data_IF_360492998209
#
_entry.id   IF_360492998209
#
_cell.length_a   1.000
_cell.length_b   1.000
_cell.length_c   1.000
_cell.angle_alpha   90.00
_cell.angle_beta   90.00
_cell.angle_gamma   90.00
#
_symmetry.space_group_name_H-M   'P 1'
#
loop_
_entity.id
_entity.type
_entity.pdbx_description
1 polymer ?
#
# COMPACT_ATOMS: atom_id res chain seq x y z
N UNK A 1 19.77 -8.65 7.93
CA UNK A 1 18.95 -8.80 8.50
C UNK A 1 18.50 -8.62 9.77
N UNK A 2 19.15 -8.02 10.34
CA UNK A 2 19.30 -7.59 12.07
C UNK A 2 18.23 -6.08 11.74
N UNK A 3 17.93 -5.39 10.52
CA UNK A 3 17.29 -4.23 10.82
C UNK A 3 15.63 -4.52 10.35
N UNK A 4 15.49 -6.06 9.69
CA UNK A 4 14.59 -6.41 9.62
C UNK A 4 14.05 -7.05 10.65
N UNK A 5 14.06 -7.42 11.60
CA UNK A 5 13.87 -7.50 13.21
C UNK A 5 13.62 -6.11 13.65
N UNK A 6 14.26 -5.52 13.70
CA UNK A 6 14.10 -3.77 14.27
C UNK A 6 12.44 -3.21 13.88
N UNK A 7 12.21 -3.23 12.58
CA UNK A 7 11.16 -3.24 11.48
C UNK A 7 10.19 -3.84 11.98
N UNK A 8 10.12 -4.76 12.40
CA UNK A 8 9.38 -5.84 13.46
C UNK A 8 8.83 -5.45 14.31
N UNK A 9 9.85 -5.44 15.19
CA UNK A 9 9.62 -4.52 16.57
C UNK A 9 9.17 -3.15 16.75
N UNK A 10 9.03 -2.57 15.93
CA UNK A 10 8.54 -1.40 15.68
C UNK A 10 6.56 -1.15 15.55
N UNK A 11 6.54 -2.76 14.67
CA UNK A 11 5.06 -3.19 14.24
C UNK A 11 4.61 -3.62 15.65
N UNK A 12 5.11 -4.23 16.36
CA UNK A 12 4.83 -4.86 18.12
C UNK A 12 4.89 -3.74 18.98
N UNK A 13 5.58 -2.72 18.78
CA UNK A 13 5.75 -1.54 19.76
C UNK A 13 4.19 -0.58 19.91
N UNK A 14 3.57 -0.58 20.50
CA UNK A 14 2.31 0.01 21.21
C UNK A 14 2.66 1.49 20.84
N UNK A 15 2.05 2.04 20.00
CA UNK A 15 2.14 3.71 19.70
C UNK A 15 1.52 4.26 20.79
N UNK A 16 2.24 4.86 21.10
CA UNK A 16 1.76 5.65 22.57
C UNK A 16 0.79 6.48 22.02
N UNK A 17 0.30 7.26 20.74
CA UNK A 17 -0.73 8.05 20.09
C UNK A 17 -0.75 7.37 19.12
N UNK A 18 -2.21 7.50 18.11
CA UNK A 18 -2.66 7.03 17.52
C UNK A 18 -3.30 7.71 16.44
N UNK A 19 -2.69 7.72 15.36
CA UNK A 19 -2.96 9.18 14.30
C UNK A 19 -3.64 8.58 12.61
N UNK A 20 -3.77 7.28 13.14
CA UNK A 20 -4.57 6.44 11.86
C UNK A 20 -5.26 5.47 12.22
N UNK A 21 -6.27 5.13 11.04
CA UNK A 21 -6.94 3.92 11.36
C UNK A 21 -6.14 2.39 11.01
N UNK A 22 -6.69 1.38 11.35
CA UNK A 22 -6.62 0.16 11.19
C UNK A 22 -6.32 -0.16 10.09
N UNK A 23 -7.19 -0.11 8.58
CA UNK A 23 -7.20 -0.34 7.25
C UNK A 23 -5.81 0.72 6.75
N UNK A 24 -5.49 2.16 7.57
CA UNK A 24 -4.50 2.98 6.73
C UNK A 24 -3.35 2.42 7.09
N UNK A 25 -3.07 1.55 7.99
CA UNK A 25 -2.03 0.70 9.05
C UNK A 25 -1.81 -0.26 8.07
N UNK A 26 -2.74 -1.07 7.35
CA UNK A 26 -2.43 -2.20 6.76
C UNK A 26 -2.17 -1.75 5.33
N UNK A 27 -2.77 -0.19 4.51
CA UNK A 27 -1.70 -0.07 3.37
C UNK A 27 -0.28 0.77 3.76
N UNK A 28 -0.06 1.43 4.69
CA UNK A 28 1.16 1.84 4.83
C UNK A 28 2.16 0.54 5.47
N UNK A 29 1.81 0.65 6.18
CA UNK A 29 2.95 -0.16 7.35
C UNK A 29 3.06 -1.62 7.31
N UNK A 30 1.70 -2.68 6.56
CA UNK A 30 1.82 -4.21 6.59
C UNK A 30 2.50 -4.05 4.93
N UNK A 31 1.94 -3.52 3.87
CA UNK A 31 2.13 -3.51 2.91
C UNK A 31 3.75 -2.98 2.44
N UNK A 32 4.50 -1.98 3.55
CA UNK A 32 5.47 -1.61 2.55
C UNK A 32 6.50 -2.65 3.28
N UNK A 33 6.10 -3.65 4.20
CA UNK A 33 7.23 -4.24 5.01
C UNK A 33 7.00 -5.49 4.56
N UNK A 34 5.77 -5.81 3.84
CA UNK A 34 5.63 -6.95 2.96
C UNK A 34 6.78 -6.67 1.53
N UNK A 35 6.17 -5.63 1.28
CA UNK A 35 7.05 -5.15 -0.62
C UNK A 35 8.43 -5.17 -0.38
N UNK A 36 8.86 -4.34 1.10
CA UNK A 36 10.78 -4.45 1.03
C UNK A 36 10.81 -5.63 1.34
N UNK A 37 10.39 -6.30 2.35
CA UNK A 37 10.72 -7.75 2.53
C UNK A 37 11.37 -8.71 1.69
N UNK A 38 10.20 -8.81 0.32
CA UNK A 38 10.32 -9.17 -0.53
C UNK A 38 11.60 -8.92 -1.59
N UNK A 39 11.25 -7.34 -1.86
CA UNK A 39 12.68 -7.14 -2.51
C UNK A 39 13.84 -7.07 -1.95
N UNK A 40 14.26 -7.37 -0.65
CA UNK A 40 15.39 -8.08 -0.01
C UNK A 40 15.61 -8.98 -0.11
N UNK A 41 14.61 -10.15 -0.16
CA UNK A 41 14.76 -11.87 -0.26
C UNK A 41 15.36 -11.96 -1.78
N UNK A 42 14.78 -11.26 -3.14
CA UNK A 42 15.13 -11.51 -4.53
C UNK A 42 16.31 -11.05 -4.47
N UNK A 43 17.01 -9.79 -4.13
CA UNK A 43 18.01 -9.28 -4.02
C UNK A 43 19.21 -10.23 -3.29
N UNK A 44 18.87 -10.77 -2.54
CA UNK A 44 19.61 -11.57 -1.97
C UNK A 44 19.70 -12.96 -3.14
N UNK A 45 18.39 -13.78 -3.28
CA UNK A 45 18.87 -14.43 -4.80
C UNK A 45 19.14 -14.14 -5.56
N UNK A 46 19.24 -12.46 -6.44
CA UNK A 46 20.35 -12.14 -7.81
C UNK A 46 21.70 -11.98 -7.36
N UNK A 47 22.00 -11.41 -6.35
CA UNK A 47 23.50 -11.18 -6.27
C UNK A 47 23.92 -12.04 -5.62
N UNK A 48 23.73 -13.02 -4.85
CA UNK A 48 24.32 -14.39 -3.88
C UNK A 48 24.14 -15.31 -4.37
N UNK A 49 23.06 -15.76 -4.70
CA UNK A 49 22.99 -17.16 -6.00
C UNK A 49 23.30 -16.56 -7.13
N UNK A 50 23.09 -17.66 -8.12
CA UNK A 50 23.08 -17.98 -9.38
C UNK A 50 22.05 -17.49 -9.88
N UNK A 51 21.93 -16.28 -11.14
CA UNK A 51 20.58 -15.81 -11.14
C UNK A 51 19.84 -16.04 -12.57
N UNK A 52 20.79 -17.04 -13.00
CA UNK A 52 20.75 -17.32 -14.46
C UNK A 52 21.35 -18.94 -14.86
N UNK A 53 21.22 -20.15 -15.29
CA UNK A 53 22.10 -21.55 -15.46
C UNK A 53 21.53 -21.94 -16.82
N UNK A 54 22.78 -21.37 -17.61
CA UNK A 54 22.78 -22.11 -18.88
C UNK A 54 23.04 -23.19 -19.52
N UNK A 55 22.51 -23.78 -20.39
CA UNK A 55 23.14 -25.45 -20.61
C UNK A 55 23.24 -24.94 -22.24
N UNK A 56 24.31 -25.76 -22.95
CA UNK A 56 24.65 -25.94 -24.71
C UNK A 56 25.44 -26.85 -24.64
N UNK A 57 25.72 -26.94 -25.94
CA UNK A 57 26.72 -28.50 -26.64
C UNK A 57 27.92 -27.68 -26.93
N UNK A 58 28.21 -26.85 -27.30
CA UNK A 58 29.03 -26.02 -27.64
C UNK A 58 30.56 -25.91 -26.41
N UNK A 59 31.58 -25.75 -26.89
CA UNK A 59 33.03 -25.63 -25.94
C UNK A 59 32.84 -23.68 -25.56
N UNK A 60 32.00 -23.32 -25.15
CA UNK A 60 31.31 -21.71 -24.85
C UNK A 60 31.92 -21.86 -23.26
N UNK A 61 32.84 -20.75 -22.67
CA UNK A 61 32.58 -21.29 -21.54
C UNK A 61 31.17 -20.64 -20.81
N UNK A 62 30.85 -21.46 -19.69
CA UNK A 62 29.46 -21.12 -19.54
C UNK A 62 29.10 -19.93 -17.98
N UNK A 63 30.58 -19.42 -17.76
CA UNK A 63 30.48 -18.19 -17.23
C UNK A 63 30.28 -17.11 -17.88
N UNK A 64 30.89 -17.10 -19.13
CA UNK A 64 30.24 -15.96 -20.46
C UNK A 64 28.87 -15.84 -20.97
N UNK A 65 28.64 -17.48 -20.90
CA UNK A 65 27.51 -17.39 -21.55
C UNK A 65 26.17 -17.10 -20.36
N UNK A 66 26.52 -17.58 -18.79
CA UNK A 66 25.44 -16.94 -18.33
C UNK A 66 25.42 -15.32 -17.90
N UNK A 67 26.24 -14.95 -18.28
CA UNK A 67 26.60 -13.40 -17.85
C UNK A 67 26.09 -13.13 -19.24
N UNK A 68 26.66 -13.29 -20.51
CA UNK A 68 25.91 -12.64 -21.92
C UNK A 68 23.98 -12.97 -20.97
N UNK A 69 24.07 -13.84 -21.36
CA UNK A 69 22.32 -14.47 -21.56
C UNK A 69 21.34 -13.28 -20.15
N UNK A 70 22.16 -13.40 -19.09
CA UNK A 70 21.91 -12.62 -18.08
C UNK A 70 21.37 -10.67 -18.55
N UNK A 71 22.48 -10.68 -19.39
CA UNK A 71 22.47 -8.90 -19.78
C UNK A 71 21.98 -9.01 -20.72
N UNK A 72 21.57 -9.49 -21.57
CA UNK A 72 21.10 -9.76 -23.34
C UNK A 72 19.77 -10.30 -23.48
N UNK A 73 19.05 -10.37 -21.91
CA UNK A 73 17.56 -11.41 -21.56
C UNK A 73 17.44 -12.36 -22.48
N UNK A 74 16.39 -13.28 -22.00
CA UNK A 74 16.06 -14.35 -22.66
C UNK A 74 14.44 -14.28 -23.67
N UNK A 75 14.26 -15.23 -24.15
CA UNK A 75 13.02 -15.36 -24.74
C UNK A 75 12.19 -16.53 -24.47
N UNK A 76 10.85 -16.95 -25.11
CA UNK A 76 10.52 -17.75 -25.12
C UNK A 76 9.60 -17.66 -26.30
N UNK A 77 8.79 -19.23 -27.16
CA UNK A 77 8.26 -18.89 -28.14
C UNK A 77 6.55 -19.35 -27.78
N UNK A 78 5.78 -18.22 -27.62
CA UNK A 78 4.27 -18.61 -27.20
C UNK A 78 3.38 -19.46 -27.80
N UNK A 79 3.85 -19.76 -29.37
CA UNK A 79 2.90 -21.04 -30.03
C UNK A 79 3.66 -22.20 -29.45
N UNK A 80 4.57 -22.54 -28.39
CA UNK A 80 5.01 -23.55 -28.11
C UNK A 80 4.43 -23.90 -26.54
N UNK A 81 3.65 -23.15 -26.12
CA UNK A 81 3.40 -23.35 -25.04
C UNK A 81 1.93 -24.44 -25.44
N UNK A 82 1.02 -24.33 -26.23
CA UNK A 82 0.50 -25.13 -27.25
C UNK A 82 0.67 -26.84 -27.51
N UNK A 83 2.35 -26.90 -27.39
CA UNK A 83 2.93 -28.18 -27.67
C UNK A 83 3.01 -29.19 -26.42
N UNK A 84 3.10 -30.26 -26.76
CA UNK A 84 2.61 -31.56 -25.89
C UNK A 84 4.14 -32.02 -25.64
N UNK A 85 4.52 -31.70 -24.26
CA UNK A 85 5.93 -31.49 -23.90
C UNK A 85 6.94 -33.30 -23.87
N UNK A 86 7.75 -33.03 -23.65
CA UNK A 86 8.23 -34.53 -23.82
C UNK A 86 7.84 -35.52 -25.57
N UNK A 87 7.40 -34.61 -26.76
CA UNK A 87 7.24 -35.70 -27.41
C UNK A 87 7.24 -34.39 -28.73
N UNK A 88 6.48 -33.12 -28.46
CA UNK A 88 7.16 -32.06 -29.40
C UNK A 88 7.93 -30.81 -29.24
N UNK A 89 8.24 -30.68 -27.97
CA UNK A 89 8.66 -30.23 -27.34
C UNK A 89 9.48 -30.02 -26.00
N UNK A 90 10.34 -29.83 -25.45
CA UNK A 90 11.29 -30.11 -24.55
C UNK A 90 10.71 -29.33 -22.86
N UNK A 91 10.51 -28.33 -23.45
CA UNK A 91 9.56 -27.68 -22.26
C UNK A 91 8.72 -26.54 -22.69
N UNK A 92 7.24 -26.21 -21.85
CA UNK A 92 6.25 -25.17 -22.11
C UNK A 92 7.52 -23.72 -22.60
N UNK A 93 6.80 -23.45 -23.59
CA UNK A 93 7.52 -21.89 -24.56
C UNK A 93 9.36 -22.02 -25.54
N UNK A 94 9.31 -23.85 -25.12
CA UNK A 94 11.10 -23.96 -26.01
C UNK A 94 10.73 -24.13 -27.23
N UNK A 95 11.15 -24.31 -28.44
CA UNK A 95 11.20 -24.79 -29.57
C UNK A 95 12.26 -24.36 -30.48
N UNK A 96 12.53 -25.66 -31.43
CA UNK A 96 13.77 -24.88 -32.52
C UNK A 96 13.62 -24.81 -33.57
N UNK A 97 12.30 -24.79 -33.78
CA UNK A 97 11.65 -24.33 -35.22
C UNK A 97 12.21 -22.97 -35.70
N UNK A 98 13.19 -22.69 -36.71
CA UNK A 98 14.00 -21.60 -37.37
C UNK A 98 12.71 -21.06 -37.88
N UNK A 99 12.51 -19.82 -37.36
CA UNK A 99 11.35 -19.10 -38.40
C UNK A 99 10.11 -18.54 -37.36
N UNK A 100 10.45 -18.80 -35.79
CA UNK A 100 8.88 -18.48 -35.09
C UNK A 100 9.17 -16.83 -35.33
N UNK A 101 8.24 -16.52 -36.13
CA UNK A 101 7.79 -15.17 -35.92
C UNK A 101 7.41 -14.09 -34.56
N UNK A 102 7.26 -14.92 -34.13
CA UNK A 102 6.07 -14.15 -32.04
C UNK A 102 7.36 -14.46 -31.03
N UNK A 103 8.45 -13.81 -30.55
CA UNK A 103 9.22 -14.19 -29.72
C UNK A 103 8.74 -13.20 -28.70
N UNK A 104 8.46 -13.90 -27.43
CA UNK A 104 8.10 -13.56 -25.80
C UNK A 104 9.86 -13.39 -25.41
N UNK A 105 10.59 -11.35 -25.31
CA UNK A 105 11.16 -10.96 -24.20
C UNK A 105 11.22 -11.06 -22.86
N UNK A 106 12.07 -11.54 -22.32
CA UNK A 106 11.94 -11.71 -20.84
C UNK A 106 13.09 -10.02 -20.17
N UNK A 107 12.23 -9.20 -19.42
CA UNK A 107 13.68 -8.62 -19.29
C UNK A 107 13.28 -8.06 -17.31
N UNK A 108 11.90 -8.21 -17.48
CA UNK A 108 11.39 -7.35 -16.48
C UNK A 108 12.57 -7.97 -14.57
N UNK A 109 13.02 -9.08 -15.14
CA UNK A 109 13.81 -9.80 -13.95
C UNK A 109 14.58 -9.45 -13.29
N UNK A 110 15.30 -8.57 -13.57
CA UNK A 110 16.42 -7.18 -13.64
C UNK A 110 16.12 -6.43 -12.53
N UNK A 111 14.65 -6.25 -12.66
CA UNK A 111 14.32 -5.00 -12.02
C UNK A 111 13.21 -5.07 -11.15
N UNK A 112 12.64 -6.34 -11.13
CA UNK A 112 11.45 -6.65 -9.86
C UNK A 112 12.07 -6.20 -8.65
N UNK A 113 13.39 -6.53 -8.13
CA UNK A 113 13.74 -6.65 -6.71
C UNK A 113 13.70 -4.47 -6.64
N UNK A 114 13.95 -3.95 -7.11
CA UNK A 114 14.16 -2.56 -7.13
C UNK A 114 12.81 -2.12 -7.45
N UNK A 115 11.65 -2.67 -8.39
CA UNK A 115 10.46 -2.06 -8.58
C UNK A 115 9.63 -2.63 -7.07
N UNK A 116 9.97 -3.59 -6.45
CA UNK A 116 9.13 -4.12 -5.47
C UNK A 116 9.68 -2.94 -4.41
N UNK A 117 11.08 -2.68 -4.20
CA UNK A 117 11.21 -1.60 -3.05
C UNK A 117 10.55 -0.31 -3.44
N UNK A 118 10.33 0.19 -4.83
CA UNK A 118 10.14 1.91 -4.89
C UNK A 118 8.72 1.37 -4.73
N UNK A 119 7.98 0.65 -4.98
CA UNK A 119 6.24 -0.11 -4.54
C UNK A 119 6.39 0.36 -3.21
N UNK A 120 7.14 -0.31 -2.26
CA UNK A 120 6.81 -0.46 -1.28
C UNK A 120 6.81 1.36 -0.51
N UNK A 121 8.24 1.70 -0.96
CA UNK A 121 8.08 3.28 -0.68
C UNK A 121 7.33 3.83 -0.90
N UNK A 122 6.30 3.95 -2.34
CA UNK A 122 4.84 4.65 -2.61
C UNK A 122 3.85 4.09 -1.89
N UNK A 123 3.95 2.96 -1.19
CA UNK A 123 2.66 2.39 -0.08
C UNK A 123 3.06 3.44 1.13
N UNK A 124 4.23 3.91 1.37
CA UNK A 124 4.65 4.71 2.61
C UNK A 124 4.14 6.18 2.86
N UNK A 125 4.31 6.52 1.47
CA UNK A 125 4.29 7.98 1.08
C UNK A 125 2.73 8.77 1.61
N UNK A 126 1.57 7.76 1.62
CA UNK A 126 0.42 8.64 2.18
C UNK A 126 0.63 8.84 3.51
N UNK A 127 1.22 8.07 4.07
CA UNK A 127 1.02 8.25 5.42
C UNK A 127 1.78 9.28 5.95
N UNK A 128 3.33 8.91 4.93
CA UNK A 128 4.47 10.44 5.59
C UNK A 128 3.83 11.49 5.22
N UNK A 129 3.21 11.82 4.57
CA UNK A 129 2.38 13.31 3.92
C UNK A 129 1.42 13.23 5.23
N UNK A 130 0.82 12.30 5.86
CA UNK A 130 -0.31 12.44 6.43
C UNK A 130 0.38 13.46 7.69
N UNK A 131 1.15 12.25 7.88
CA UNK A 131 2.35 12.85 9.46
C UNK A 131 3.11 14.21 9.48
N UNK A 132 3.57 14.57 8.13
CA UNK A 132 3.81 15.95 7.77
C UNK A 132 2.91 17.13 8.00
N UNK A 133 1.97 16.88 7.51
CA UNK A 133 0.70 17.50 7.78
C UNK A 133 0.16 17.72 9.23
N UNK A 134 0.10 16.40 9.83
CA UNK A 134 -0.67 16.42 10.90
C UNK A 134 0.27 16.95 12.26
N UNK A 135 1.59 17.36 12.35
CA UNK A 135 2.68 18.47 12.76
C UNK A 135 2.66 18.21 14.40
N UNK A 136 2.60 17.07 14.61
CA UNK A 136 2.15 16.30 16.09
C UNK A 136 1.18 17.29 17.19
N UNK A 137 0.05 17.54 16.52
CA UNK A 137 -1.05 18.33 16.76
C UNK A 137 -1.62 17.08 17.93
N UNK A 138 -2.04 16.17 17.37
CA UNK A 138 -2.72 15.26 18.62
C UNK A 138 -1.95 14.64 19.79
N UNK A 139 -0.43 14.61 19.01
CA UNK A 139 0.73 13.95 20.14
C UNK A 139 1.02 14.98 21.33
N UNK A 140 0.61 16.42 20.85
CA UNK A 140 0.76 17.45 21.95
C UNK A 140 -0.64 17.43 22.60
N UNK A 141 -1.42 17.52 22.21
CA UNK A 141 -2.54 17.36 23.10
C UNK A 141 -2.88 16.17 24.08
N UNK A 142 -2.78 15.34 23.32
CA UNK A 142 -2.64 13.97 23.97
C UNK A 142 -1.73 13.87 25.45
N UNK A 143 -0.76 14.19 25.04
CA UNK A 143 0.71 14.38 26.01
C UNK A 143 0.23 15.09 27.08
N UNK A 144 0.11 16.14 26.66
CA UNK A 144 -0.30 17.48 27.55
C UNK A 144 -1.41 17.22 28.49
N UNK A 145 -2.38 16.15 28.20
CA UNK A 145 -3.86 15.85 29.06
C UNK A 145 -3.38 14.55 29.53
N UNK A 146 -2.41 13.64 29.46
CA UNK A 146 -2.48 12.32 30.03
C UNK A 146 -1.59 12.55 31.05
N UNK A 147 -0.84 13.49 31.57
CA UNK A 147 0.50 13.64 33.12
C UNK A 147 -0.11 13.22 34.31
N UNK A 148 0.22 11.88 34.58
CA UNK A 148 -0.07 11.86 36.03
C UNK A 148 1.17 12.42 37.06
N UNK A 149 1.85 13.23 36.69
CA UNK A 149 2.86 13.59 37.87
C UNK A 149 2.90 14.72 38.25
N UNK A 150 2.34 15.63 37.98
CA UNK A 150 1.32 16.68 38.32
C UNK A 150 0.38 16.85 39.88
N UNK A 151 0.89 17.85 40.60
CA UNK A 151 -0.19 18.65 41.12
C UNK A 151 -0.85 18.60 41.14
N UNK A 152 -2.64 18.64 41.71
CA UNK A 152 -3.84 18.79 41.57
C UNK A 152 -4.24 20.52 40.74
N UNK A 153 -3.59 20.89 41.21
CA UNK A 153 -3.65 22.41 40.23
C UNK A 153 -2.76 22.91 39.66
N UNK A 154 -1.45 22.29 39.08
CA UNK A 154 -1.05 22.37 37.91
C UNK A 154 -1.63 21.54 36.96
N UNK A 155 -2.20 20.12 37.00
CA UNK A 155 -2.95 19.63 35.99
C UNK A 155 -4.25 20.24 35.50
N UNK A 156 -5.24 21.09 36.65
CA UNK A 156 -5.93 21.93 36.16
C UNK A 156 -5.82 23.65 35.72
N UNK A 157 -4.35 23.79 35.57
CA UNK A 157 -3.95 24.92 35.14
C UNK A 157 -3.51 24.59 33.46
N UNK A 158 -2.82 23.61 32.83
CA UNK A 158 -2.68 22.62 32.10
C UNK A 158 -3.73 22.77 31.05
N UNK A 159 -4.53 21.74 31.49
CA UNK A 159 -6.06 21.59 31.19
C UNK A 159 -6.65 22.58 30.51
N UNK A 160 -6.86 23.90 31.41
CA UNK A 160 -7.37 24.83 30.91
C UNK A 160 -7.03 25.75 30.10
N UNK A 161 -5.25 25.46 29.86
CA UNK A 161 -5.10 26.17 28.74
C UNK A 161 -5.21 25.33 27.43
N UNK A 162 -5.32 24.33 27.38
CA UNK A 162 -5.11 23.39 26.30
C UNK A 162 -6.82 23.47 25.65
N UNK A 163 -7.61 23.38 27.08
CA UNK A 163 -9.39 23.90 26.66
C UNK A 163 -9.77 24.65 26.07
N UNK A 164 -8.88 25.86 26.23
CA UNK A 164 -8.80 27.68 25.66
C UNK A 164 -8.08 27.31 24.30
N UNK A 165 -6.92 26.73 24.16
CA UNK A 165 -6.40 26.71 22.72
C UNK A 165 -7.58 25.93 21.52
N UNK A 166 -8.02 24.84 22.28
CA UNK A 166 -8.85 23.74 21.36
C UNK A 166 -10.43 25.10 21.06
N UNK A 167 -10.53 25.73 22.25
CA UNK A 167 -12.14 26.26 21.90
C UNK A 167 -11.67 27.81 20.85
N UNK A 168 -10.36 28.33 21.32
CA UNK A 168 -10.05 29.38 20.29
C UNK A 168 -9.76 28.88 18.62
N UNK A 169 -9.13 27.81 17.99
CA UNK A 169 -9.45 27.55 16.90
C UNK A 169 -10.44 26.25 16.58
N UNK A 170 -11.57 26.22 17.28
CA UNK A 170 -12.39 26.13 16.96
C UNK A 170 -12.98 26.27 15.26
N UNK A 171 -13.61 25.62 14.21
CA UNK A 171 -14.12 25.97 13.38
C UNK A 171 -12.60 26.19 12.08
N UNK A 172 -12.02 26.39 12.56
CA UNK A 172 -10.02 26.40 11.90
C UNK A 172 -9.52 24.83 11.17
N UNK A 173 -10.00 23.85 11.64
CA UNK A 173 -10.04 22.23 11.67
C UNK A 173 -10.16 22.06 10.10
N UNK A 174 -10.92 22.53 9.17
CA UNK A 174 -11.58 21.97 7.82
C UNK A 174 -10.33 21.83 7.42
N UNK A 175 -9.45 22.38 7.03
CA UNK A 175 -8.47 22.11 5.92
C UNK A 175 -7.34 20.46 6.98
N UNK A 176 -7.28 20.54 8.13
CA UNK A 176 -6.73 19.36 9.27
C UNK A 176 -7.50 17.99 8.31
N UNK A 177 -9.11 18.15 8.78
CA UNK A 177 -10.02 16.96 8.06
C UNK A 177 -9.73 16.68 6.69
N UNK A 178 -9.56 17.74 5.97
CA UNK A 178 -9.45 17.66 3.98
C UNK A 178 -8.20 16.84 3.75
N UNK A 179 -7.15 17.28 4.48
CA UNK A 179 -5.80 16.78 4.26
C UNK A 179 -5.71 15.43 4.82
N UNK A 180 -6.42 14.64 5.62
CA UNK A 180 -6.39 13.45 5.99
C UNK A 180 -7.48 12.58 4.74
N UNK A 181 -8.87 13.54 4.61
CA UNK A 181 -9.03 12.40 3.87
C UNK A 181 -8.72 12.52 2.13
N UNK A 182 -7.86 13.63 1.88
CA UNK A 182 -6.47 13.46 0.23
C UNK A 182 -5.69 12.59 1.20
N UNK A 183 -5.36 11.92 1.67
CA UNK A 183 -4.36 10.75 2.46
C UNK A 183 -5.01 9.46 2.05
N UNK A 184 -6.11 9.39 2.57
CA UNK A 184 -7.64 7.90 2.60
C UNK A 184 -7.24 7.91 1.00
N UNK A 185 -7.58 9.15 0.56
CA UNK A 185 -8.25 8.90 -1.02
C UNK A 185 -7.38 8.15 -2.11
N UNK A 186 -5.76 9.06 -1.44
CA UNK A 186 -4.58 8.64 -2.32
C UNK A 186 -4.30 7.58 -1.92
N UNK A 187 -4.35 6.75 -0.65
CA UNK A 187 -4.20 5.19 -0.99
C UNK A 187 -5.04 4.82 -1.93
N UNK A 188 -6.09 4.79 -2.25
CA UNK A 188 -7.10 4.29 -3.25
C UNK A 188 -6.40 4.44 -4.40
N UNK A 189 -5.62 5.55 -5.02
CA UNK A 189 -5.08 5.83 -6.23
C UNK A 189 -3.80 5.16 -6.12
N UNK A 190 -2.87 5.38 -5.13
CA UNK A 190 -1.49 4.73 -5.22
C UNK A 190 -2.11 3.15 -5.46
N UNK A 191 -3.08 2.26 -4.51
CA UNK A 191 -3.01 1.07 -5.04
C UNK A 191 -3.23 0.58 -6.66
N UNK A 192 -4.10 1.61 -6.94
CA UNK A 192 -4.60 1.79 -8.77
C UNK A 192 -3.66 1.76 -9.48
N UNK A 193 -2.95 2.98 -9.30
CA UNK A 193 -1.49 2.86 -9.98
C UNK A 193 -0.79 2.00 -9.69
N UNK A 194 -0.19 1.36 -8.33
CA UNK A 194 0.71 -0.04 -8.70
C UNK A 194 -0.19 -1.12 -9.28
N UNK A 195 -1.40 -1.81 -9.40
CA UNK A 195 -2.01 -2.73 -9.93
C UNK A 195 -1.91 -2.22 -11.75
N UNK A 196 -2.09 -0.86 -12.24
CA UNK A 196 -1.70 -0.64 -13.47
C UNK A 196 -0.16 -0.50 -13.64
N UNK A 197 0.65 -0.30 -13.31
CA UNK A 197 2.36 0.19 -13.42
C UNK A 197 2.44 -1.76 -13.39
N UNK A 198 2.28 -2.66 -12.63
CA UNK A 198 2.75 -4.07 -12.42
C UNK A 198 1.55 -5.06 -13.08
N UNK A 199 1.13 -4.45 -14.04
CA UNK A 199 0.18 -4.68 -15.41
C UNK A 199 0.73 -4.32 -16.36
N UNK A 200 1.62 -3.41 -16.39
CA UNK A 200 1.94 -2.57 -17.58
C UNK A 200 3.65 -3.82 -17.68
N UNK A 201 4.11 -3.70 -16.26
CA UNK A 201 5.61 -4.22 -16.16
C UNK A 201 5.23 -6.18 -16.51
N UNK A 202 4.13 -6.65 -16.73
CA UNK A 202 3.86 -7.90 -16.95
C UNK A 202 3.30 -8.06 -18.45
N UNK A 203 3.59 -6.87 -19.31
CA UNK A 203 2.67 -6.90 -20.68
C UNK A 203 1.00 -7.42 -20.24
N UNK A 204 0.70 -6.96 -19.65
CA UNK A 204 -1.02 -6.72 -19.85
C UNK A 204 -1.24 -8.03 -19.15
N UNK A 205 -0.67 -8.65 -18.01
CA UNK A 205 -0.71 -10.16 -17.81
C UNK A 205 -1.26 -10.40 -16.33
N UNK A 206 -0.90 -9.37 -15.44
CA UNK A 206 -1.19 -8.91 -14.11
C UNK A 206 -2.69 -8.66 -13.56
N UNK A 207 -3.93 -8.27 -14.18
CA UNK A 207 -5.09 -8.21 -13.44
C UNK A 207 -5.61 -9.17 -13.84
N UNK A 208 -5.75 -10.31 -14.44
CA UNK A 208 -6.26 -11.55 -14.51
C UNK A 208 -5.51 -12.68 -14.27
N UNK A 209 -4.29 -12.25 -13.92
CA UNK A 209 -3.55 -13.35 -12.91
C UNK A 209 -4.15 -13.97 -11.92
N UNK A 210 -4.62 -13.91 -11.15
CA UNK A 210 -5.06 -14.50 -9.79
C UNK A 210 -6.04 -15.21 -10.24
N UNK A 211 -7.19 -14.81 -10.82
CA UNK A 211 -8.26 -15.47 -11.40
C UNK A 211 -8.03 -16.35 -12.31
N UNK A 212 -6.74 -16.58 -13.82
CA UNK A 212 -6.17 -17.40 -14.50
C UNK A 212 -5.74 -18.68 -13.34
N UNK A 213 -4.94 -18.33 -12.55
CA UNK A 213 -4.39 -18.88 -11.52
C UNK A 213 -5.22 -19.80 -10.82
N UNK A 214 -6.33 -19.33 -10.10
CA UNK A 214 -7.13 -20.00 -9.79
C UNK A 214 -8.26 -20.72 -10.47
N UNK A 215 -8.64 -20.82 -11.96
CA UNK A 215 -9.14 -21.30 -12.75
C UNK A 215 -8.44 -22.81 -13.12
N UNK A 216 -7.07 -22.43 -13.48
CA UNK A 216 -6.07 -23.22 -13.38
C UNK A 216 -6.34 -24.40 -12.31
N UNK A 217 -5.96 -23.94 -11.46
CA UNK A 217 -5.96 -25.16 -10.12
C UNK A 217 -7.50 -25.91 -9.84
N UNK A 218 -8.33 -25.20 -10.27
CA UNK A 218 -9.71 -25.82 -10.64
C UNK A 218 -10.26 -26.89 -11.86
N UNK A 219 -8.65 -27.09 -12.73
CA UNK A 219 -9.47 -27.47 -13.70
C UNK A 219 -8.33 -29.14 -14.09
N UNK A 220 -8.85 -30.04 -14.14
CA UNK A 220 -8.24 -31.16 -14.28
C UNK A 220 -7.63 -31.61 -15.53
N UNK A 221 -7.94 -30.67 -16.39
CA UNK A 221 -7.40 -30.60 -17.95
C UNK A 221 -5.83 -29.93 -17.95
N UNK A 222 -4.68 -31.35 -18.19
CA UNK A 222 -3.20 -31.22 -18.55
C UNK A 222 -2.80 -30.20 -19.32
N UNK A 223 -4.11 -29.70 -20.58
CA UNK A 223 -3.67 -29.44 -21.63
C UNK A 223 -3.63 -27.88 -21.47
N UNK A 224 -4.50 -27.07 -20.79
CA UNK A 224 -4.12 -25.99 -20.44
C UNK A 224 -2.74 -25.19 -20.05
N UNK A 225 -2.54 -23.87 -20.81
CA UNK A 225 -0.97 -23.13 -20.39
C UNK A 225 -1.21 -22.86 -19.00
N UNK A 226 -0.22 -23.10 -18.33
CA UNK A 226 -0.08 -22.62 -16.82
C UNK A 226 0.27 -21.79 -16.64
N UNK A 227 -1.00 -20.24 -16.57
CA UNK A 227 -0.47 -19.08 -16.39
C UNK A 227 0.67 -18.48 -15.88
N UNK A 228 1.28 -19.14 -14.55
CA UNK A 228 2.41 -19.37 -13.89
C UNK A 228 3.46 -18.86 -14.62
N UNK A 229 3.92 -20.27 -15.18
CA UNK A 229 5.00 -20.39 -16.84
C UNK A 229 4.61 -19.51 -17.87
N UNK A 230 3.40 -19.19 -18.13
CA UNK A 230 3.57 -17.74 -19.40
C UNK A 230 3.99 -16.61 -18.59
N UNK A 231 3.63 -16.06 -17.39
CA UNK A 231 4.07 -14.71 -17.21
C UNK A 231 5.45 -14.79 -16.56
N UNK A 232 5.52 -16.13 -15.45
CA UNK A 232 7.17 -16.32 -15.19
C UNK A 232 8.05 -17.85 -15.56
N UNK A 233 8.31 -17.54 -16.84
CA UNK A 233 9.01 -18.97 -17.40
C UNK A 233 10.04 -19.27 -16.29
N UNK A 234 10.30 -20.28 -16.11
CA UNK A 234 11.51 -21.10 -15.40
C UNK A 234 12.86 -21.88 -15.92
N UNK A 235 11.86 -21.37 -17.49
CA UNK A 235 12.86 -22.20 -18.62
C UNK A 235 12.71 -21.27 -19.84
N UNK A 236 13.90 -20.82 -20.58
CA UNK A 236 13.84 -19.93 -21.67
C UNK A 236 15.02 -20.13 -22.58
N UNK A 237 14.49 -19.64 -23.69
CA UNK A 237 15.85 -19.63 -24.79
C UNK A 237 16.45 -18.05 -24.40
N UNK A 238 17.98 -18.29 -24.58
CA UNK A 238 19.00 -17.20 -25.17
C UNK A 238 19.75 -17.72 -26.57
N UNK A 239 19.92 -16.45 -27.23
CA UNK A 239 20.70 -16.19 -28.39
C UNK A 239 22.19 -15.95 -28.25
N UNK A 240 23.24 -16.41 -28.21
CA UNK A 240 24.75 -16.36 -27.86
C UNK A 240 25.07 -16.30 -29.39
N UNK A 241 25.69 -15.01 -29.49
CA UNK A 241 26.30 -14.76 -31.30
C UNK A 241 27.77 -14.31 -31.04
N UNK A 242 28.48 -15.39 -31.71
CA UNK A 242 30.13 -15.59 -31.75
C UNK A 242 30.15 -15.12 -33.14
N UNK A 243 31.35 -14.79 -33.17
CA UNK A 243 31.89 -14.19 -34.94
C UNK A 243 33.10 -14.96 -34.93
N UNK A 244 33.33 -15.42 -36.54
CA UNK A 244 34.10 -15.90 -37.19
C UNK A 244 34.80 -15.23 -37.63
N UNK A 245 36.32 -15.97 -37.96
CA UNK A 245 37.22 -15.51 -38.29
C UNK A 245 37.22 -14.86 -39.63
N UNK A 246 36.02 -14.86 -40.33
CA UNK A 246 35.34 -14.41 -41.58
C UNK A 246 34.60 -13.04 -41.15
N UNK A 247 34.90 -12.81 -39.97
CA UNK A 247 33.75 -11.99 -39.82
C UNK A 247 32.24 -12.60 -39.31
N UNK A 248 31.63 -13.57 -40.28
CA UNK A 248 30.34 -13.89 -40.11
C UNK A 248 29.52 -14.08 -38.91
N UNK A 249 28.49 -13.93 -38.68
CA UNK A 249 27.89 -14.15 -37.16
C UNK A 249 27.46 -15.59 -37.17
N UNK A 250 27.90 -16.08 -36.35
CA UNK A 250 27.55 -17.69 -35.51
C UNK A 250 26.60 -17.54 -34.35
N UNK A 251 25.55 -18.12 -34.64
CA UNK A 251 24.15 -18.24 -33.77
C UNK A 251 24.38 -19.52 -32.80
N UNK A 252 24.30 -19.12 -31.77
CA UNK A 252 24.54 -20.30 -30.65
C UNK A 252 23.05 -20.28 -29.69
N UNK A 253 22.26 -21.45 -29.53
CA UNK A 253 20.58 -20.98 -29.07
C UNK A 253 21.68 -22.06 -27.85
N UNK A 254 21.35 -21.54 -26.60
CA UNK A 254 21.27 -21.96 -25.52
C UNK A 254 19.74 -22.06 -24.38
N UNK A 255 19.77 -23.08 -23.60
CA UNK A 255 18.78 -23.23 -22.67
C UNK A 255 19.17 -22.58 -21.05
N UNK A 256 17.90 -21.91 -21.07
CA UNK A 256 18.63 -21.35 -19.85
C UNK A 256 17.58 -21.83 -18.69
N UNK A 257 17.66 -21.84 -17.32
CA UNK A 257 16.99 -21.92 -16.21
C UNK A 257 16.94 -20.79 -15.77
N UNK A 258 15.88 -20.14 -15.19
CA UNK A 258 15.55 -18.92 -14.26
C UNK A 258 15.49 -19.23 -12.79
N UNK A 259 16.08 -19.62 -12.11
CA UNK A 259 15.70 -19.75 -10.38
C UNK A 259 14.67 -19.07 -9.71
N UNK A 260 15.02 -17.23 -10.05
CA UNK A 260 14.47 -16.11 -9.87
C UNK A 260 12.92 -16.21 -10.11
N UNK A 261 12.66 -16.83 -11.07
CA UNK A 261 11.42 -16.64 -11.77
C UNK A 261 10.48 -18.05 -10.80
N UNK A 262 10.62 -19.08 -9.85
CA UNK A 262 10.41 -19.67 -8.79
C UNK A 262 9.97 -19.15 -7.88
N UNK A 263 10.27 -18.15 -7.40
CA UNK A 263 10.20 -17.28 -6.46
C UNK A 263 9.35 -16.13 -6.59
N UNK A 264 9.46 -14.80 -7.91
CA UNK A 264 8.53 -14.24 -8.62
C UNK A 264 7.34 -14.65 -8.31
N UNK A 265 7.18 -16.24 -9.02
CA UNK A 265 5.83 -16.31 -9.29
C UNK A 265 4.78 -16.65 -8.36
N UNK A 266 5.91 -16.88 -6.95
CA UNK A 266 5.05 -17.16 -5.70
C UNK A 266 4.86 -15.45 -4.70
N UNK A 267 5.69 -14.63 -5.18
CA UNK A 267 5.37 -13.58 -4.49
C UNK A 267 4.22 -12.64 -5.25
N UNK A 268 4.26 -12.29 -6.60
CA UNK A 268 3.19 -11.78 -7.21
C UNK A 268 1.89 -12.44 -7.44
N UNK A 269 1.53 -14.12 -7.01
CA UNK A 269 0.57 -14.41 -7.33
C UNK A 269 0.02 -14.14 -5.33
N UNK A 270 0.92 -14.05 -4.55
CA UNK A 270 0.69 -13.11 -3.13
C UNK A 270 0.19 -12.02 -3.08
N UNK A 271 0.89 -11.14 -3.87
CA UNK A 271 0.66 -9.51 -4.43
C UNK A 271 -0.58 -9.81 -4.78
N UNK A 272 -1.23 -10.41 -5.86
CA UNK A 272 -2.24 -9.99 -6.40
C UNK A 272 -3.66 -10.03 -5.53
N UNK A 273 -3.45 -11.20 -4.77
CA UNK A 273 -4.41 -11.21 -3.83
C UNK A 273 -4.35 -9.81 -2.36
N UNK A 274 -3.61 -9.52 -2.32
CA UNK A 274 -3.02 -8.81 -1.41
C UNK A 274 -3.28 -7.34 -2.08
N UNK A 275 -3.53 -6.82 -2.87
CA UNK A 275 -3.86 -5.64 -3.53
C UNK A 275 -4.80 -5.49 -3.61
N UNK A 276 -5.87 -6.64 -4.18
CA UNK A 276 -7.43 -6.59 -4.67
C UNK A 276 -8.31 -6.54 -3.31
N UNK A 277 -7.51 -7.38 -2.07
CA UNK A 277 -8.23 -7.11 -0.58
C UNK A 277 -7.83 -6.19 -0.19
N UNK A 278 -7.02 -5.38 -0.54
CA UNK A 278 -6.83 -3.93 -0.02
C UNK A 278 -7.70 -2.88 -0.96
N UNK A 279 -7.83 -3.07 -2.01
CA UNK A 279 -8.67 -2.10 -2.53
C UNK A 279 -9.68 -1.96 -2.26
N UNK A 280 -10.43 -3.25 -1.88
CA UNK A 280 -11.56 -3.56 -1.13
C UNK A 280 -11.81 -2.61 0.12
N UNK A 281 -10.89 -3.38 0.91
CA UNK A 281 -10.74 -2.40 1.91
C UNK A 281 -10.95 -1.25 2.44
N UNK A 282 -9.81 -0.51 1.33
CA UNK A 282 -9.85 0.98 1.35
C UNK A 282 -10.92 1.90 0.99
N UNK A 283 -11.62 1.11 -0.13
CA UNK A 283 -12.59 1.90 -0.67
C UNK A 283 -13.80 1.99 0.25
N UNK A 284 -13.94 0.86 0.22
CA UNK A 284 -15.07 0.53 1.37
C UNK A 284 -14.74 1.47 2.44
N UNK A 285 -13.83 2.06 2.97
CA UNK A 285 -13.46 3.05 4.15
C UNK A 285 -13.63 4.17 3.54
N UNK A 286 -13.47 4.23 1.91
CA UNK A 286 -13.26 5.78 1.74
C UNK A 286 -14.87 6.08 1.37
N UNK A 287 -15.80 4.75 1.12
CA UNK A 287 -17.52 5.00 0.55
C UNK A 287 -18.02 5.40 2.12
N UNK A 288 -17.36 4.51 3.27
CA UNK A 288 -17.71 4.97 4.34
C UNK A 288 -17.76 6.15 4.94
N UNK A 289 -16.79 6.75 4.84
CA UNK A 289 -16.70 8.27 4.96
C UNK A 289 -17.25 8.93 4.47
N UNK A 290 -17.47 9.19 2.80
CA UNK A 290 -18.13 9.67 2.16
C UNK A 290 -19.80 9.72 2.27
N UNK A 291 -20.13 9.11 2.98
CA UNK A 291 -21.55 8.37 3.38
C UNK A 291 -22.00 9.30 4.51
N UNK A 292 -20.62 9.47 5.70
CA UNK A 292 -21.30 9.69 6.65
C UNK A 292 -21.18 10.98 7.30
N UNK A 293 -19.76 11.88 5.99
CA UNK A 293 -19.74 13.41 5.95
C UNK A 293 -21.01 14.06 5.64
N UNK A 294 -22.10 14.04 4.90
CA UNK A 294 -23.36 14.88 5.12
C UNK A 294 -24.12 14.80 5.96
N UNK A 295 -24.34 13.46 6.68
CA UNK A 295 -25.51 12.70 7.89
C UNK A 295 -24.67 13.31 9.21
N UNK A 296 -25.53 15.00 9.63
CA UNK A 296 -24.98 15.43 11.14
C UNK A 296 -25.29 13.83 12.33
N UNK A 297 -26.44 13.13 12.13
CA UNK A 297 -27.02 12.38 12.98
C UNK A 297 -26.01 11.08 13.02
N UNK A 298 -25.55 10.55 11.80
CA UNK A 298 -24.16 9.41 11.69
C UNK A 298 -23.50 9.97 12.49
N UNK A 299 -22.48 11.27 12.23
CA UNK A 299 -21.84 11.60 12.79
C UNK A 299 -21.81 12.02 14.53
N UNK A 300 -22.83 12.51 14.90
CA UNK A 300 -23.26 11.79 16.28
C UNK A 300 -23.08 10.75 16.61
N UNK A 301 -23.36 9.74 16.41
CA UNK A 301 -23.64 8.53 16.83
C UNK A 301 -22.44 7.91 16.88
N UNK A 302 -21.37 7.97 15.43
CA UNK A 302 -20.15 7.52 15.57
C UNK A 302 -19.06 8.42 16.75
N UNK A 303 -19.57 9.20 16.88
CA UNK A 303 -18.78 10.27 17.77
C UNK A 303 -18.84 9.69 19.69
N UNK A 304 -20.38 9.12 19.56
CA UNK A 304 -21.26 8.81 20.76
C UNK A 304 -19.99 7.35 20.98
N UNK A 305 -19.67 6.42 19.97
CA UNK A 305 -19.35 5.39 20.32
C UNK A 305 -18.28 5.44 20.85
N UNK A 306 -17.99 6.22 20.10
CA UNK A 306 -15.87 7.18 20.82
C UNK A 306 -15.84 7.34 22.15
N UNK A 307 -17.00 8.16 22.39
CA UNK A 307 -16.79 9.08 23.79
C UNK A 307 -18.08 8.97 24.23
N UNK A 308 -18.13 7.48 25.29
CA UNK A 308 -19.03 6.36 25.47
C UNK A 308 -19.62 7.18 27.17
N UNK A 309 -18.44 8.07 27.72
CA UNK A 309 -18.86 9.31 28.81
C UNK A 309 -19.61 10.55 28.72
N UNK A 310 -19.35 10.94 27.69
CA UNK A 310 -19.96 12.17 27.13
C UNK A 310 -21.38 12.55 26.67
N UNK A 311 -22.48 13.49 27.10
CA UNK A 311 -23.94 13.67 26.84
C UNK A 311 -24.15 13.86 25.99
N UNK A 312 -25.09 12.69 24.98
CA UNK A 312 -25.85 12.46 24.02
C UNK A 312 -26.05 14.00 23.09
N UNK A 313 -26.57 14.87 23.91
CA UNK A 313 -27.03 16.55 23.86
C UNK A 313 -25.38 16.99 23.56
N UNK A 314 -25.10 17.27 23.97
CA UNK A 314 -23.35 18.13 23.75
C UNK A 314 -22.69 17.65 22.11
N UNK A 315 -22.85 16.24 22.32
CA UNK A 315 -22.07 15.19 21.18
C UNK A 315 -23.32 16.15 19.41
N UNK A 316 -24.15 15.89 19.78
CA UNK A 316 -25.64 16.69 18.97
C UNK A 316 -25.20 18.17 18.05
N UNK A 317 -25.33 19.10 19.36
CA UNK A 317 -24.81 20.41 19.33
C UNK A 317 -23.40 20.77 18.92
N UNK A 318 -22.20 19.77 19.28
CA UNK A 318 -20.87 19.75 18.29
C UNK A 318 -21.18 19.45 16.76
N UNK A 319 -22.13 18.36 16.40
CA UNK A 319 -21.83 18.08 15.44
C UNK A 319 -23.29 19.11 14.59
N UNK A 320 -23.97 19.78 15.56
CA UNK A 320 -25.16 20.36 14.43
C UNK A 320 -24.27 22.15 14.44
N UNK A 321 -23.44 22.33 15.15
CA UNK A 321 -22.92 23.96 14.99
C UNK A 321 -21.77 23.74 14.76
N UNK A 322 -21.13 22.63 14.98
CA UNK A 322 -19.38 22.58 14.24
C UNK A 322 -18.93 22.19 13.32
N UNK A 323 -17.91 22.40 12.53
CA UNK A 323 -17.33 21.81 11.32
C UNK A 323 -17.11 20.70 11.40
N UNK A 324 -17.07 19.94 10.23
CA UNK A 324 -16.67 18.81 9.44
C UNK A 324 -15.16 18.98 10.60
N UNK A 325 -14.59 19.57 10.27
CA UNK A 325 -13.10 19.89 10.90
C UNK A 325 -13.12 19.41 12.74
N UNK A 326 -13.97 19.88 13.08
CA UNK A 326 -14.13 19.80 14.48
C UNK A 326 -14.51 18.38 15.10
N UNK A 327 -15.75 17.66 14.26
CA UNK A 327 -16.38 16.34 14.71
C UNK A 327 -14.78 15.54 14.59
N UNK A 328 -13.98 15.65 13.34
CA UNK A 328 -13.01 14.78 12.92
C UNK A 328 -12.13 14.61 13.99
N UNK A 329 -11.11 16.00 14.74
CA UNK A 329 -10.53 16.36 15.42
C UNK A 329 -11.17 15.58 16.73
N UNK A 330 -12.05 15.80 17.52
CA UNK A 330 -12.65 14.85 18.17
C UNK A 330 -13.07 13.24 18.08
N UNK A 331 -12.81 12.92 16.89
CA UNK A 331 -13.05 11.42 16.46
C UNK A 331 -11.93 10.38 16.83
N UNK A 332 -10.47 11.88 16.33
CA UNK A 332 -9.25 11.63 16.27
C UNK A 332 -8.47 11.50 17.95
N UNK A 333 -9.40 12.09 18.86
CA UNK A 333 -8.72 12.32 19.99
C UNK A 333 -9.05 11.29 21.35
N UNK A 334 -10.76 10.95 20.43
CA UNK A 334 -11.47 10.06 21.48
C UNK A 334 -10.49 8.62 21.31
N UNK A 335 -10.04 8.26 20.76
CA UNK A 335 -9.18 7.27 20.13
C UNK A 335 -7.53 7.03 21.16
N UNK A 336 -7.29 8.73 21.90
CA UNK A 336 -6.07 9.06 22.38
C UNK A 336 -6.26 9.29 23.49
N UNK A 337 -7.48 9.49 24.18
CA UNK A 337 -7.75 10.35 25.72
C UNK A 337 -8.53 9.26 26.07
N UNK A 338 -8.19 9.81 27.40
CA UNK A 338 -9.22 9.31 28.72
C UNK A 338 -10.99 9.33 28.01
N UNK A 339 -11.90 8.63 28.55
CA UNK A 339 -13.39 8.60 28.35
C UNK A 339 -13.41 9.69 29.12
N UNK A 340 -13.04 10.08 30.64
CA UNK A 340 -13.55 11.11 31.45
C UNK A 340 -12.67 12.37 31.03
N UNK A 341 -11.99 12.87 30.21
CA UNK A 341 -11.36 13.88 29.74
C UNK A 341 -11.87 14.38 28.59
N UNK A 342 -12.39 13.43 27.45
CA UNK A 342 -13.04 13.78 26.43
C UNK A 342 -14.40 14.02 26.90
N UNK A 343 -14.68 13.39 28.05
CA UNK A 343 -16.36 14.11 28.58
C UNK A 343 -16.14 15.53 28.51
N UNK A 344 -15.14 15.96 29.58
CA UNK A 344 -15.19 17.17 29.78
C UNK A 344 -15.21 18.25 28.40
N UNK A 345 -13.97 17.78 27.77
CA UNK A 345 -13.67 18.29 26.41
C UNK A 345 -15.21 18.63 25.92
N UNK A 346 -16.02 17.69 25.15
CA UNK A 346 -16.87 18.13 25.12
C UNK A 346 -18.33 18.59 25.56
N UNK A 347 -18.13 18.70 26.47
CA UNK A 347 -19.21 19.51 27.58
C UNK A 347 -18.88 21.07 27.47
N UNK A 348 -17.14 21.11 26.94
CA UNK A 348 -16.65 22.94 27.12
C UNK A 348 -16.97 23.26 25.85
N UNK A 349 -16.74 22.27 24.49
CA UNK A 349 -17.04 22.58 23.24
C UNK A 349 -18.27 22.88 22.85
N UNK A 350 -19.12 22.21 23.54
CA UNK A 350 -20.76 22.84 23.21
C UNK A 350 -20.85 23.76 23.40
N UNK A 351 -21.07 24.09 24.99
CA UNK A 351 -21.31 25.45 25.43
C UNK A 351 -20.49 26.69 24.64
N UNK A 352 -19.40 26.27 24.52
CA UNK A 352 -18.42 27.55 23.28
C UNK A 352 -19.34 27.92 21.98
N UNK A 353 -19.51 26.47 21.31
CA UNK A 353 -19.91 26.64 20.01
C UNK A 353 -21.80 27.10 20.21
N UNK A 354 -22.35 26.98 21.09
CA UNK A 354 -23.77 27.33 21.16
C UNK A 354 -24.10 28.34 21.32
N UNK A 355 -23.01 29.19 22.22
CA UNK A 355 -23.14 30.69 22.67
C UNK A 355 -22.30 31.38 21.35
N UNK A 356 -21.56 31.17 20.22
CA UNK A 356 -21.10 31.52 19.46
C UNK A 356 -22.10 31.48 18.12
N UNK A 357 -22.80 30.35 18.02
CA UNK A 357 -24.13 30.83 16.81
C UNK A 357 -25.02 31.30 17.46
N UNK A 358 -25.42 31.73 19.01
CA UNK A 358 -25.94 32.86 19.69
C UNK A 358 -25.55 33.94 18.78
N UNK A 359 -24.66 34.14 19.14
CA UNK A 359 -24.38 35.75 18.69
C UNK A 359 -23.74 35.74 17.27
N UNK A 360 -23.90 34.97 16.35
CA UNK A 360 -23.94 35.15 15.46
C UNK A 360 -25.58 35.68 14.71
N UNK A 361 -26.79 34.92 15.21
CA UNK A 361 -27.50 35.23 15.01
C UNK A 361 -28.12 36.48 15.44
N UNK A 362 -27.87 36.85 16.69
CA UNK A 362 -27.99 38.06 17.22
C UNK A 362 -27.16 39.38 16.16
N UNK A 363 -26.58 39.42 15.90
CA UNK A 363 -25.78 40.17 14.67
C UNK A 363 -26.36 40.22 13.63
N UNK A 364 -26.63 39.20 12.85
CA UNK A 364 -27.40 39.47 11.76
C UNK A 364 -28.65 39.89 11.94
N UNK A 365 -29.69 39.89 12.72
CA UNK A 365 -30.66 40.40 13.20
C UNK A 365 -30.57 41.88 13.51
N UNK A 366 -29.31 42.03 13.75
CA UNK A 366 -28.72 44.39 13.87
C UNK A 366 -28.63 44.09 13.11
N UNK A 367 -28.14 43.70 11.94
CA UNK A 367 -27.53 44.13 10.62
C UNK A 367 -28.63 44.33 10.06
N UNK A 368 -29.99 43.35 9.81
CA UNK A 368 -30.95 43.49 8.99
C UNK A 368 -31.78 44.07 9.44
N UNK A 369 -31.68 45.08 10.76
CA UNK A 369 -32.72 46.23 11.10
C UNK A 369 -32.53 47.25 11.23
N UNK A 370 -30.78 47.85 10.57
CA UNK A 370 -30.43 48.80 9.78
C UNK A 370 -30.52 48.86 8.80
#
# INVERSE_FOLDING_TARGET
MLDLFFGLKRLIKRRVVLIDNAIFRLHWLLTSILLICCSVVLTAKQYVGNPIECIQADDIPVTVLNTYCWIHSTFTIPEAFKKKVGVEVPHPGIDNTKGSVNKKYYTYYQWVCFVLFFQGVLFYFPYYLWKLWEGGLIKTISTGMQIAIFTDEEKGRKKKIILDYLCRNLTHYKFYALKYFFCEFLCVLNIIFQLWFTNWLFDGEFIDYGINVLNYARSEREDRINPMVFVFPRMTKCRFHTYGYSGDVQHHDALCMLPLNVVNEKIYIMLWFWFFFLLILVSLLCLYRLAILPVTRFRAYFLSARCRLSRQRDLRNICQHGNIGDWFLLYMLGNNLDPLIMKEITEVMSKQLVKRDENLSASQETIAMV
#
